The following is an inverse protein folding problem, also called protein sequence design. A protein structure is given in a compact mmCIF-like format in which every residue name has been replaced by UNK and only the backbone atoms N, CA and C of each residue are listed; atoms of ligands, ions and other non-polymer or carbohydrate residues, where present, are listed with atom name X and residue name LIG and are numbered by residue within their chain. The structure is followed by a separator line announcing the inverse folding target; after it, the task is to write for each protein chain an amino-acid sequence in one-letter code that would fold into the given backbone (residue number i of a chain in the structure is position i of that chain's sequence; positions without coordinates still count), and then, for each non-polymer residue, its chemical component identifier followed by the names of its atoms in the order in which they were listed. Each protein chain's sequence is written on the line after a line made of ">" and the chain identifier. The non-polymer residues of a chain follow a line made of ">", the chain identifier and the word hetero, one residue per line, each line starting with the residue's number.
data_IF_469811537638
#
_entry.id   IF_469811537638
#
_cell.length_a   1.000
_cell.length_b   1.000
_cell.length_c   1.000
_cell.angle_alpha   90.00
_cell.angle_beta   90.00
_cell.angle_gamma   90.00
#
_symmetry.space_group_name_H-M   'P 1'
#
loop_
_entity.id
_entity.type
_entity.pdbx_description
1 polymer ?
#
# COMPACT_ATOMS: atom_id res chain seq x y z
N UNK A 1 -17.51 -31.34 -8.06
CA UNK A 1 -16.01 -30.93 -7.46
C UNK A 1 -16.17 -29.36 -7.49
N UNK A 2 -16.36 -28.79 -6.48
CA UNK A 2 -15.97 -27.06 -6.83
C UNK A 2 -15.30 -26.66 -7.23
N UNK A 3 -14.93 -26.35 -8.24
CA UNK A 3 -13.53 -24.86 -8.68
C UNK A 3 -13.68 -24.36 -7.98
N UNK A 4 -12.51 -24.27 -6.75
CA UNK A 4 -12.13 -22.89 -6.03
C UNK A 4 -11.25 -21.94 -7.24
N UNK A 5 -12.29 -21.24 -7.62
CA UNK A 5 -11.94 -20.20 -8.57
C UNK A 5 -10.37 -19.52 -7.96
N UNK A 6 -9.96 -19.20 -6.82
CA UNK A 6 -9.11 -18.76 -5.51
C UNK A 6 -8.07 -19.84 -6.11
N UNK A 7 -8.31 -20.58 -5.79
CA UNK A 7 -6.78 -21.59 -5.63
C UNK A 7 -6.32 -21.61 -7.34
N UNK A 8 -6.83 -21.81 -8.27
CA UNK A 8 -6.41 -21.17 -10.00
C UNK A 8 -6.09 -19.93 -9.97
N UNK A 9 -5.99 -18.94 -9.21
CA UNK A 9 -5.82 -17.54 -8.94
C UNK A 9 -4.32 -17.34 -9.81
N UNK A 10 -3.92 -15.98 -10.89
CA UNK A 10 -2.81 -15.76 -10.98
C UNK A 10 -1.66 -15.61 -9.53
N UNK A 11 -0.47 -16.73 -9.60
CA UNK A 11 0.50 -16.48 -9.09
C UNK A 11 1.90 -16.21 -9.66
N UNK A 12 2.77 -16.02 -9.21
CA UNK A 12 4.14 -16.08 -10.25
C UNK A 12 5.53 -16.16 -8.88
N UNK A 13 6.35 -16.95 -8.82
CA UNK A 13 7.90 -17.43 -8.46
C UNK A 13 7.24 -17.45 -6.68
N UNK A 14 5.89 -17.49 -5.88
CA UNK A 14 5.91 -17.17 -4.93
C UNK A 14 3.94 -18.19 -4.73
N UNK A 15 3.65 -19.47 -3.67
CA UNK A 15 2.63 -19.49 -3.61
C UNK A 15 1.48 -18.17 -2.94
N UNK A 16 1.72 -16.71 -3.17
CA UNK A 16 0.84 -16.15 -3.29
C UNK A 16 0.30 -15.49 -4.57
N UNK A 17 -0.72 -14.57 -4.41
CA UNK A 17 -1.33 -13.58 -5.48
C UNK A 17 -0.47 -13.21 -6.31
N UNK A 18 -0.56 -13.10 -7.41
CA UNK A 18 0.70 -12.20 -8.77
C UNK A 18 1.09 -11.09 -7.94
N UNK A 19 -0.15 -10.37 -7.42
CA UNK A 19 0.46 -8.62 -7.38
C UNK A 19 1.58 -8.57 -5.85
N UNK A 20 1.56 -9.48 -4.87
CA UNK A 20 1.98 -9.84 -3.60
C UNK A 20 3.62 -10.70 -3.97
N UNK A 21 3.94 -11.68 -5.31
CA UNK A 21 4.45 -12.74 -5.35
C UNK A 21 5.58 -11.59 -6.18
N UNK A 22 5.03 -10.96 -7.14
CA UNK A 22 5.44 -9.93 -7.98
C UNK A 22 7.06 -8.75 -7.54
N UNK A 23 6.18 -8.69 -5.90
CA UNK A 23 7.04 -7.62 -5.12
C UNK A 23 8.03 -8.46 -4.48
N UNK A 24 8.00 -10.02 -3.62
CA UNK A 24 8.59 -10.69 -2.98
C UNK A 24 9.80 -10.95 -4.25
N UNK A 25 9.84 -11.02 -5.12
CA UNK A 25 10.58 -11.17 -6.24
C UNK A 25 11.91 -10.15 -6.64
N UNK A 26 11.54 -9.22 -5.86
CA UNK A 26 12.29 -8.01 -6.08
C UNK A 26 13.77 -8.37 -4.21
N UNK A 27 12.37 -8.92 -3.40
CA UNK A 27 13.44 -9.30 -2.23
C UNK A 27 14.15 -10.90 -2.22
N UNK A 28 13.53 -11.54 -3.13
CA UNK A 28 14.30 -13.12 -3.04
C UNK A 28 14.25 -13.64 -4.34
N UNK A 29 14.77 -14.87 -4.25
CA UNK A 29 14.41 -15.58 -5.26
C UNK A 29 13.45 -16.73 -5.41
N UNK A 30 12.69 -16.81 -6.66
CA UNK A 30 11.47 -17.74 -6.30
C UNK A 30 11.48 -18.61 -6.11
N UNK A 31 10.47 -19.39 -5.57
CA UNK A 31 10.56 -20.73 -4.49
C UNK A 31 9.57 -22.03 -5.45
N UNK A 32 8.25 -20.76 -6.63
CA UNK A 32 7.92 -22.05 -7.82
C UNK A 32 8.24 -21.27 -9.12
N UNK A 33 7.47 -21.87 -10.00
CA UNK A 33 7.61 -21.14 -10.87
C UNK A 33 7.14 -19.94 -11.67
N UNK A 34 8.03 -18.58 -12.20
CA UNK A 34 7.47 -17.46 -12.51
C UNK A 34 6.42 -17.64 -13.89
N UNK A 35 5.42 -16.66 -13.69
CA UNK A 35 4.18 -16.41 -14.78
C UNK A 35 4.96 -15.95 -16.12
N UNK A 36 5.50 -14.96 -15.53
CA UNK A 36 6.54 -14.21 -17.20
C UNK A 36 8.16 -14.13 -17.06
N UNK A 37 8.43 -15.14 -17.36
CA UNK A 37 9.68 -15.12 -17.64
C UNK A 37 10.53 -14.08 -18.24
N UNK A 38 9.51 -13.46 -19.08
CA UNK A 38 10.12 -11.78 -20.00
C UNK A 38 10.19 -11.08 -19.21
N UNK A 39 9.24 -10.45 -18.04
CA UNK A 39 9.31 -9.37 -16.91
C UNK A 39 10.66 -9.10 -16.82
N UNK A 40 11.08 -8.36 -17.11
CA UNK A 40 12.40 -7.70 -16.22
C UNK A 40 12.11 -6.93 -14.66
N UNK A 41 12.98 -8.21 -13.58
CA UNK A 41 12.39 -7.97 -12.48
C UNK A 41 12.97 -6.59 -12.18
N UNK A 42 12.77 -5.89 -11.12
CA UNK A 42 13.62 -4.90 -10.17
C UNK A 42 14.77 -5.15 -9.77
N UNK A 43 15.90 -4.26 -9.41
CA UNK A 43 17.05 -4.56 -9.34
C UNK A 43 17.23 -5.25 -7.57
N UNK A 44 17.88 -6.60 -7.12
CA UNK A 44 17.27 -6.69 -6.33
C UNK A 44 17.35 -5.84 -5.01
N UNK A 45 16.87 -6.25 -4.18
CA UNK A 45 16.63 -4.90 -2.59
C UNK A 45 17.75 -5.72 -1.36
N UNK A 46 18.42 -5.23 -0.81
CA UNK A 46 19.45 -5.49 0.18
C UNK A 46 18.44 -6.04 1.54
N UNK A 47 17.83 -6.90 1.64
CA UNK A 47 16.61 -7.65 2.81
C UNK A 47 17.59 -6.80 4.16
N UNK A 48 18.63 -6.78 4.52
CA UNK A 48 19.40 -6.70 5.90
C UNK A 48 19.30 -5.18 5.85
N UNK A 49 18.58 -4.00 4.96
CA UNK A 49 18.69 -2.28 5.08
C UNK A 49 17.64 -2.10 6.09
N UNK A 50 17.03 -3.72 5.93
CA UNK A 50 15.52 -3.32 7.00
C UNK A 50 15.08 -3.99 8.10
N UNK A 51 15.07 -3.53 9.13
CA UNK A 51 14.87 -4.62 10.64
C UNK A 51 13.21 -5.12 10.55
N UNK A 52 12.13 -4.16 9.79
CA UNK A 52 11.12 -4.78 10.16
C UNK A 52 10.22 -4.79 8.75
N UNK A 53 9.52 -5.72 8.18
CA UNK A 53 8.92 -5.59 6.96
C UNK A 53 7.44 -5.44 7.65
N UNK A 54 6.56 -4.79 7.18
CA UNK A 54 5.42 -4.46 7.93
C UNK A 54 3.86 -4.90 6.74
N UNK A 55 3.41 -5.48 6.62
CA UNK A 55 2.24 -5.86 6.00
C UNK A 55 1.03 -5.25 6.08
N UNK A 56 0.55 -4.69 4.69
CA UNK A 56 -0.88 -3.76 5.03
C UNK A 56 -2.15 -5.01 4.62
N UNK A 57 -2.99 -6.22 5.72
CA UNK A 57 -3.92 -6.98 5.25
C UNK A 57 -4.81 -6.40 4.66
N UNK A 58 -5.10 -4.89 4.15
CA UNK A 58 -5.96 -4.35 3.25
C UNK A 58 -5.60 -4.44 1.59
N UNK A 59 -4.09 -4.65 1.91
CA UNK A 59 -3.18 -4.40 0.69
C UNK A 59 -3.35 -6.14 0.04
N UNK A 60 -2.77 -6.81 1.23
CA UNK A 60 -2.79 -8.30 0.43
C UNK A 60 -4.27 -9.01 -0.22
N UNK A 61 -5.31 -8.58 0.65
CA UNK A 61 -6.85 -8.85 0.07
C UNK A 61 -7.53 -8.23 -1.61
N UNK A 62 -6.66 -6.97 -1.08
CA UNK A 62 -6.76 -6.47 -2.47
C UNK A 62 -6.41 -6.82 -3.91
N UNK A 63 -4.71 -7.48 -3.07
CA UNK A 63 -4.07 -8.55 -4.27
C UNK A 63 -4.68 -9.63 -4.26
N UNK A 64 -5.56 -10.40 -3.81
CA UNK A 64 -6.28 -11.58 -3.51
C UNK A 64 -7.81 -11.04 -4.61
N UNK A 65 -8.15 -10.23 -4.15
CA UNK A 65 -9.70 -9.64 -4.98
C UNK A 65 -9.31 -9.26 -6.50
N UNK A 66 -8.23 -9.00 -6.65
CA UNK A 66 -8.06 -8.18 -7.95
C UNK A 66 -7.01 -9.28 -8.74
N UNK A 67 -6.75 -10.66 -8.36
CA UNK A 67 -5.83 -11.39 -9.11
C UNK A 67 -7.44 -12.42 -10.07
N UNK A 68 -8.44 -12.11 -9.43
CA UNK A 68 -9.28 -12.82 -10.49
C UNK A 68 -10.36 -11.86 -11.37
N UNK A 69 -11.13 -12.16 -12.35
CA UNK A 69 -11.79 -11.52 -12.93
C UNK A 69 -13.26 -11.11 -12.02
N UNK A 70 -14.08 -9.77 -12.45
CA UNK A 70 -14.73 -9.63 -10.98
C UNK A 70 -16.46 -10.63 -11.08
N UNK A 71 -15.99 -11.17 -12.19
CA UNK A 71 -17.66 -11.93 -12.23
C UNK A 71 -17.53 -13.43 -11.36
N UNK A 72 -16.04 -13.62 -11.40
CA UNK A 72 -15.58 -15.02 -11.04
C UNK A 72 -15.83 -14.89 -9.65
N UNK A 73 -15.21 -13.45 -8.81
CA UNK A 73 -15.45 -13.14 -7.34
C UNK A 73 -16.93 -13.14 -6.89
N UNK A 74 -17.64 -12.68 -7.94
CA UNK A 74 -18.97 -12.96 -7.17
C UNK A 74 -19.96 -14.27 -6.93
N UNK A 75 -18.95 -15.05 -7.94
CA UNK A 75 -19.65 -16.71 -6.98
C UNK A 75 -18.84 -17.20 -6.14
N UNK A 76 -17.54 -16.31 -5.36
CA UNK A 76 -16.99 -16.76 -4.77
C UNK A 76 -17.51 -16.41 -2.91
N UNK A 77 -17.40 -17.71 -2.29
CA UNK A 77 -18.19 -16.94 -0.42
C UNK A 77 -16.97 -16.40 0.02
N UNK A 78 -17.53 -15.61 0.62
CA UNK A 78 -16.46 -14.59 1.63
C UNK A 78 -15.54 -15.26 2.26
N UNK A 79 -15.80 -16.85 2.96
CA UNK A 79 -15.38 -17.47 3.56
C UNK A 79 -13.67 -17.45 3.02
N UNK A 80 -14.56 -18.32 1.53
CA UNK A 80 -13.26 -18.61 0.47
C UNK A 80 -12.07 -18.01 0.52
N UNK A 81 -12.36 -16.02 0.65
CA UNK A 81 -11.60 -15.26 0.37
C UNK A 81 -10.86 -15.30 1.94
N UNK A 82 -11.52 -15.56 2.79
CA UNK A 82 -10.83 -15.17 3.95
C UNK A 82 -9.41 -16.34 4.02
N UNK A 83 -10.30 -17.72 4.07
CA UNK A 83 -9.10 -18.47 4.06
C UNK A 83 -7.85 -18.61 3.21
N UNK A 84 -7.84 -18.28 2.35
CA UNK A 84 -6.95 -17.91 1.12
C UNK A 84 -6.13 -16.35 1.83
N UNK A 85 -6.57 -15.62 2.51
CA UNK A 85 -5.94 -14.36 2.90
C UNK A 85 -5.30 -14.94 4.40
N UNK A 86 -5.61 -16.37 5.00
CA UNK A 86 -4.87 -16.76 5.79
C UNK A 86 -3.95 -17.35 5.68
N UNK A 87 -4.06 -18.39 4.43
CA UNK A 87 -3.06 -19.05 3.79
C UNK A 87 -2.23 -17.83 3.19
N UNK A 88 -1.74 -16.95 2.86
CA UNK A 88 -0.89 -16.01 3.01
C UNK A 88 -0.29 -15.36 3.76
N UNK A 89 -1.07 -15.41 5.14
CA UNK A 89 -0.42 -15.02 5.58
C UNK A 89 0.20 -15.68 6.86
N UNK A 90 -0.15 -16.81 6.86
CA UNK A 90 0.86 -17.82 7.56
C UNK A 90 2.02 -18.43 6.30
N UNK A 91 1.61 -18.36 5.17
CA UNK A 91 3.18 -18.76 4.01
C UNK A 91 4.28 -17.21 4.27
N UNK A 92 3.75 -16.60 4.66
CA UNK A 92 4.37 -15.19 4.31
C UNK A 92 5.16 -15.29 6.34
N UNK A 93 4.36 -15.45 6.87
CA UNK A 93 5.04 -15.52 8.38
C UNK A 93 5.77 -16.95 8.50
N UNK A 94 5.55 -17.49 7.93
CA UNK A 94 6.82 -19.24 7.95
C UNK A 94 7.74 -18.80 6.78
N UNK A 95 8.08 -18.16 5.70
CA UNK A 95 9.18 -17.50 4.89
C UNK A 95 9.88 -16.73 5.42
N UNK A 96 9.05 -15.52 6.17
CA UNK A 96 10.12 -14.86 6.73
C UNK A 96 10.98 -15.11 7.71
N UNK A 97 10.12 -16.07 8.80
CA UNK A 97 10.75 -16.36 10.22
C UNK A 97 11.81 -17.59 9.41
N UNK A 98 11.52 -18.22 8.79
CA UNK A 98 12.95 -19.36 7.91
C UNK A 98 14.18 -18.45 7.56
N UNK A 99 14.06 -17.54 7.40
CA UNK A 99 14.65 -16.12 6.58
C UNK A 99 15.48 -15.33 7.76
N UNK A 100 15.26 -15.69 8.83
CA UNK A 100 15.27 -14.58 10.40
C UNK A 100 14.92 -13.38 10.03
N UNK A 101 14.14 -12.95 9.52
CA UNK A 101 13.30 -11.69 9.45
C UNK A 101 12.37 -11.46 10.13
N UNK A 102 12.53 -10.10 10.71
CA UNK A 102 11.18 -9.93 11.19
C UNK A 102 9.84 -9.30 10.62
N UNK A 103 8.34 -10.21 9.89
CA UNK A 103 7.35 -9.34 9.66
C UNK A 103 6.37 -9.07 10.13
N UNK A 104 5.41 -7.88 10.26
CA UNK A 104 4.45 -7.58 11.03
C UNK A 104 3.46 -7.61 10.29
N UNK A 105 1.85 -7.61 10.35
CA UNK A 105 0.96 -7.53 9.77
C UNK A 105 0.10 -6.46 10.65
N UNK A 106 -0.73 -5.53 9.79
CA UNK A 106 -1.50 -4.44 10.05
C UNK A 106 -2.63 -4.34 9.72
N UNK A 107 -3.78 -3.63 10.31
CA UNK A 107 -4.95 -3.14 9.69
C UNK A 107 -4.79 -1.88 10.18
N UNK A 108 -5.12 -0.76 9.28
CA UNK A 108 -5.35 0.17 9.73
C UNK A 108 -6.97 0.66 8.73
N UNK A 109 -8.07 1.07 10.10
CA UNK A 109 -8.69 1.52 9.81
C UNK A 109 -9.70 2.53 9.43
N UNK A 110 -8.60 3.92 9.55
CA UNK A 110 -8.21 5.14 8.91
C UNK A 110 -9.58 6.14 9.33
N UNK A 111 -9.87 5.26 10.11
CA UNK A 111 -10.91 6.61 11.52
C UNK A 111 -10.97 7.81 11.70
N UNK A 112 -9.31 7.80 11.51
CA UNK A 112 -9.19 9.52 11.87
C UNK A 112 -9.68 10.31 10.65
N UNK A 113 -8.67 9.87 9.40
CA UNK A 113 -9.28 10.13 8.30
C UNK A 113 -10.54 10.70 7.76
N UNK A 114 -11.34 9.38 8.30
CA UNK A 114 -12.89 9.07 8.07
C UNK A 114 -13.49 10.30 9.16
N UNK A 115 -12.96 10.70 9.81
CA UNK A 115 -13.55 11.59 11.00
C UNK A 115 -13.08 12.91 10.99
N UNK A 116 -11.80 13.48 10.33
CA UNK A 116 -10.97 14.58 9.96
C UNK A 116 -11.31 15.24 8.95
N UNK A 117 -11.56 14.77 7.74
CA UNK A 117 -12.02 15.06 6.14
C UNK A 117 -13.28 15.20 6.10
N UNK A 118 -13.75 15.99 5.49
CA UNK A 118 -14.93 16.31 4.65
C UNK A 118 -15.33 15.13 3.20
N UNK A 119 -15.91 13.83 3.52
CA UNK A 119 -16.91 13.36 3.06
C UNK A 119 -16.63 13.16 1.43
N UNK A 120 -16.73 14.23 0.86
CA UNK A 120 -16.63 14.55 -0.09
C UNK A 120 -15.07 14.54 -0.59
N UNK A 121 -14.11 14.67 0.23
CA UNK A 121 -13.16 15.21 -0.42
C UNK A 121 -12.48 13.20 0.10
N UNK A 122 -13.05 12.51 0.26
CA UNK A 122 -12.65 11.07 0.13
C UNK A 122 -13.24 10.01 -0.91
N UNK A 123 -12.47 9.29 -1.31
CA UNK A 123 -12.90 8.26 -1.75
C UNK A 123 -13.60 7.30 -1.56
N UNK A 124 -15.07 7.49 -2.27
CA UNK A 124 -16.04 6.21 -1.62
C UNK A 124 -16.14 5.06 -3.10
N UNK A 125 -16.45 4.27 -2.55
CA UNK A 125 -17.17 3.00 -2.99
C UNK A 125 -19.24 3.58 -3.81
N UNK A 126 -19.04 3.84 -5.26
CA UNK A 126 -19.89 3.94 -5.71
C UNK A 126 -20.58 3.02 -6.38
N UNK A 127 -20.13 2.17 -7.48
CA UNK A 127 -20.48 1.30 -8.29
C UNK A 127 -20.49 -0.08 -7.76
N UNK A 128 -21.35 -0.60 -8.35
CA UNK A 128 -21.91 -2.14 -7.85
C UNK A 128 -20.85 -2.71 -7.21
N UNK A 129 -19.68 -2.63 -8.50
CA UNK A 129 -18.66 -3.65 -8.30
C UNK A 129 -17.72 -3.06 -6.89
N UNK A 130 -17.47 -1.91 -6.83
CA UNK A 130 -16.51 -1.46 -5.47
C UNK A 130 -17.71 -1.37 -4.33
N UNK A 131 -18.32 -1.65 -4.22
CA UNK A 131 -19.09 -1.70 -3.37
C UNK A 131 -19.18 -3.22 -2.52
N UNK A 132 -19.58 -4.21 -3.54
CA UNK A 132 -19.26 -5.76 -3.33
C UNK A 132 -17.95 -6.07 -2.65
N UNK A 133 -16.73 -5.54 -3.09
CA UNK A 133 -15.41 -5.76 -3.11
C UNK A 133 -14.88 -4.93 -1.58
N UNK A 134 -15.80 -3.52 -1.28
CA UNK A 134 -15.93 -3.49 0.41
C UNK A 134 -16.99 -4.27 1.21
N UNK A 135 -17.55 -5.30 0.87
CA UNK A 135 -18.26 -6.00 1.88
C UNK A 135 -17.67 -7.12 1.79
N UNK A 136 -16.65 -7.76 0.84
CA UNK A 136 -16.17 -8.99 1.23
C UNK A 136 -14.63 -8.13 2.21
N UNK A 137 -14.04 -6.95 1.71
CA UNK A 137 -13.39 -6.58 2.47
C UNK A 137 -13.48 -6.25 3.74
N UNK A 138 -14.45 -5.50 4.57
CA UNK A 138 -15.07 -4.98 5.59
C UNK A 138 -15.59 -6.94 6.46
N UNK A 139 -15.59 -8.31 5.39
CA UNK A 139 -16.09 -9.51 6.39
C UNK A 139 -14.84 -9.46 6.69
N UNK A 140 -13.53 -9.99 5.72
CA UNK A 140 -12.56 -10.30 5.91
C UNK A 140 -11.57 -10.18 7.06
N UNK A 141 -11.87 -8.21 7.31
CA UNK A 141 -11.33 -7.34 8.06
C UNK A 141 -11.92 -7.60 9.64
N UNK A 142 -12.83 -7.62 9.78
CA UNK A 142 -13.75 -8.15 11.10
C UNK A 142 -13.56 -9.39 11.28
N UNK A 143 -13.28 -10.57 10.80
CA UNK A 143 -12.52 -11.64 11.29
C UNK A 143 -11.08 -11.49 11.35
N UNK A 144 -10.31 -11.32 10.63
CA UNK A 144 -8.77 -10.97 10.94
C UNK A 144 -8.50 -9.78 12.27
N UNK A 145 -9.02 -8.82 12.16
CA UNK A 145 -8.91 -8.13 13.26
C UNK A 145 -8.81 -8.58 15.01
N UNK A 146 -10.27 -10.07 15.17
CA UNK A 146 -9.54 -10.90 16.39
C UNK A 146 -8.67 -12.08 16.63
N UNK A 147 -7.61 -11.66 15.62
CA UNK A 147 -6.02 -12.90 15.42
C UNK A 147 -5.80 -11.74 16.07
N UNK A 148 -4.63 -12.64 17.55
CA UNK A 148 -3.88 -11.73 18.32
C UNK A 148 -2.90 -11.11 17.69
N UNK A 149 -1.74 -11.84 16.63
CA UNK A 149 -0.73 -11.30 15.98
C UNK A 149 -0.88 -10.07 14.85
N UNK A 150 -1.71 -9.62 14.75
CA UNK A 150 -2.38 -8.87 13.96
C UNK A 150 -2.46 -7.30 14.50
N UNK A 151 -1.51 -6.17 14.16
CA UNK A 151 -1.41 -4.84 14.72
C UNK A 151 -2.97 -3.95 14.50
N UNK A 152 -3.35 -2.97 14.79
CA UNK A 152 -4.50 -2.42 14.44
C UNK A 152 -4.18 -0.67 15.18
N UNK A 153 -4.56 -0.05 13.62
CA UNK A 153 -4.01 1.28 13.53
C UNK A 153 -5.45 2.15 13.20
N UNK A 154 -5.64 3.68 13.82
CA UNK A 154 -6.51 4.45 13.02
C UNK A 154 -5.84 5.98 12.51
N UNK A 155 -4.62 6.24 12.41
CA UNK A 155 -4.01 7.09 11.54
C UNK A 155 -2.61 6.28 11.32
N UNK A 156 -1.71 6.96 12.45
CA UNK A 156 -0.45 6.32 12.07
C UNK A 156 0.48 4.85 12.08
N UNK A 157 1.16 4.11 11.25
CA UNK A 157 1.67 2.77 11.54
C UNK A 157 2.85 3.20 12.09
N UNK A 158 2.56 2.64 13.53
CA UNK A 158 3.79 2.68 14.61
C UNK A 158 4.63 1.61 15.06
N UNK A 159 5.96 1.30 14.81
CA UNK A 159 6.62 0.30 15.61
C UNK A 159 7.40 1.21 16.58
N UNK A 160 9.14 0.68 16.56
CA UNK A 160 10.26 0.97 17.15
C UNK A 160 10.75 2.50 16.38
N UNK A 161 10.93 3.16 16.57
CA UNK A 161 11.34 4.26 16.52
C UNK A 161 12.97 4.14 15.52
N UNK A 162 13.52 3.23 15.92
CA UNK A 162 15.25 2.62 15.90
C UNK A 162 14.98 1.59 14.41
N UNK A 163 13.52 1.34 14.08
CA UNK A 163 13.39 0.53 12.70
C UNK A 163 13.56 1.35 11.39
N UNK A 164 14.16 0.38 10.80
CA UNK A 164 14.37 0.46 9.15
C UNK A 164 12.96 -0.33 8.44
N UNK A 165 11.75 0.28 8.26
CA UNK A 165 10.85 -0.75 7.80
C UNK A 165 10.89 -0.51 6.48
N UNK A 166 10.18 -1.69 5.65
CA UNK A 166 9.95 -1.68 4.55
C UNK A 166 7.97 -2.20 4.79
N UNK A 167 7.67 -1.12 4.31
CA UNK A 167 6.02 -1.33 4.27
C UNK A 167 5.53 -1.69 2.92
N UNK A 168 4.91 -2.63 2.99
CA UNK A 168 3.80 -2.88 1.64
C UNK A 168 2.34 -2.61 1.97
N UNK A 169 2.31 -1.54 1.39
CA UNK A 169 0.87 -0.66 1.25
C UNK A 169 0.51 -0.23 -0.45
N UNK A 170 -0.97 -0.70 -0.74
CA UNK A 170 -1.76 0.39 -1.99
C UNK A 170 -1.88 1.56 -1.22
N UNK A 171 -2.20 2.07 -0.06
CA UNK A 171 -2.52 3.46 0.57
C UNK A 171 -1.21 4.25 1.35
N UNK A 172 -1.84 5.48 0.39
CA UNK A 172 -0.50 6.28 0.30
C UNK A 172 -0.10 7.22 1.65
N UNK A 173 -1.52 7.24 2.43
CA UNK A 173 -1.74 7.90 3.43
C UNK A 173 -1.14 7.37 4.69
N UNK A 174 -0.88 5.76 4.54
CA UNK A 174 0.65 4.80 5.60
C UNK A 174 1.59 5.49 5.90
N UNK A 175 2.07 6.26 4.39
CA UNK A 175 3.54 6.78 3.92
C UNK A 175 3.71 7.84 5.31
N UNK A 176 2.91 8.42 5.85
CA UNK A 176 2.82 9.95 6.12
C UNK A 176 3.03 9.26 7.87
N UNK A 177 3.75 8.17 8.10
CA UNK A 177 3.83 7.36 9.34
C UNK A 177 5.47 7.09 9.42
N UNK A 178 5.92 7.62 8.29
CA UNK A 178 7.55 7.89 8.17
C UNK A 178 8.38 8.22 9.45
N UNK A 179 7.51 9.37 10.29
CA UNK A 179 8.37 9.90 11.27
C UNK A 179 8.58 9.23 12.19
N UNK A 180 7.41 8.02 12.30
CA UNK A 180 7.84 6.85 13.09
C UNK A 180 9.37 5.32 13.28
N UNK A 181 9.99 5.96 12.26
CA UNK A 181 10.75 5.11 12.32
C UNK A 181 12.05 5.74 12.05
N UNK A 182 13.38 5.20 11.42
CA UNK A 182 14.39 6.02 11.04
C UNK A 182 14.63 6.32 9.95
N UNK A 183 14.14 4.74 9.07
CA UNK A 183 13.67 5.45 7.49
C UNK A 183 12.80 3.71 7.45
N UNK A 184 11.65 4.63 6.38
CA UNK A 184 10.65 4.33 5.83
C UNK A 184 10.50 3.84 4.33
N UNK A 185 10.74 2.66 3.85
CA UNK A 185 10.76 2.54 2.44
C UNK A 185 9.23 1.80 1.73
N UNK A 186 8.46 2.26 0.76
CA UNK A 186 7.43 1.65 0.01
C UNK A 186 7.87 0.35 -0.70
N UNK A 187 7.15 -1.09 -0.20
CA UNK A 187 7.39 -1.90 -1.30
C UNK A 187 6.20 -2.13 -2.33
N UNK A 188 6.56 -1.48 -3.32
CA UNK A 188 5.25 -1.73 -4.47
C UNK A 188 4.74 -2.97 -5.10
N UNK A 189 3.11 -3.22 -4.78
CA UNK A 189 2.65 -4.54 -4.72
C UNK A 189 2.93 -5.27 -6.38
N UNK A 190 2.42 -4.48 -7.41
CA UNK A 190 2.28 -4.72 -8.74
C UNK A 190 3.62 -5.12 -9.35
N UNK A 191 4.62 -4.24 -9.09
CA UNK A 191 5.83 -3.27 -9.75
C UNK A 191 7.24 -3.97 -9.23
N UNK A 192 7.02 -4.22 -7.92
CA UNK A 192 7.99 -4.68 -6.86
C UNK A 192 8.97 -3.23 -7.15
N UNK A 193 8.77 -2.60 -6.97
CA UNK A 193 9.83 -1.11 -7.31
C UNK A 193 9.90 -0.88 -5.63
N UNK A 194 10.89 -0.52 -5.13
CA UNK A 194 11.53 -0.08 -3.69
C UNK A 194 11.41 1.89 -3.80
N UNK A 195 10.23 2.17 -3.34
CA UNK A 195 10.64 3.61 -3.60
C UNK A 195 10.69 4.45 -2.10
N UNK A 196 12.02 5.12 -1.89
CA UNK A 196 12.26 5.75 -0.58
C UNK A 196 11.49 7.00 -1.05
N UNK A 197 11.31 7.96 0.44
CA UNK A 197 10.77 9.06 0.86
C UNK A 197 11.11 10.00 -0.38
N UNK A 198 12.30 10.12 -1.31
CA UNK A 198 12.18 10.91 -2.40
C UNK A 198 11.68 10.85 -3.68
N UNK A 199 10.62 10.02 -3.50
CA UNK A 199 10.15 9.24 -4.59
C UNK A 199 8.21 8.79 -4.43
N UNK A 200 8.41 9.21 -3.43
CA UNK A 200 6.79 9.28 -3.07
C UNK A 200 6.01 10.18 -3.72
N UNK A 201 6.19 11.12 -4.08
CA UNK A 201 5.86 12.32 -4.92
C UNK A 201 4.54 11.64 -5.94
N UNK A 202 5.41 10.32 -6.46
CA UNK A 202 4.69 9.80 -7.51
C UNK A 202 3.46 8.89 -7.51
N UNK A 203 2.67 9.34 -5.84
CA UNK A 203 1.82 8.72 -5.62
C UNK A 203 0.82 9.93 -5.49
N UNK A 204 1.01 11.22 -5.89
CA UNK A 204 0.15 12.05 -5.99
C UNK A 204 -0.51 11.85 -7.13
N UNK A 205 -2.15 12.46 -7.23
CA UNK A 205 -3.16 12.04 -8.27
C UNK A 205 -1.95 13.44 -9.56
N UNK A 206 -1.98 12.45 -10.71
CA UNK A 206 -0.85 13.68 -11.72
C UNK A 206 -1.07 15.25 -12.35
N UNK A 207 -0.13 15.56 -12.23
CA UNK A 207 -0.79 17.47 -12.97
C UNK A 207 -0.82 17.09 -14.28
N UNK A 208 -1.66 17.17 -15.46
CA UNK A 208 -1.00 17.67 -16.73
C UNK A 208 0.28 18.47 -17.11
N UNK A 209 1.00 17.83 -17.60
CA UNK A 209 2.44 18.52 -18.14
C UNK A 209 2.75 19.03 -16.91
N UNK A 210 3.10 18.69 -15.96
CA UNK A 210 3.98 19.15 -14.82
C UNK A 210 4.75 18.35 -14.32
N UNK A 211 5.89 17.87 -13.99
CA UNK A 211 6.93 17.33 -13.26
C UNK A 211 6.68 17.66 -11.62
N UNK A 212 6.55 16.22 -11.12
CA UNK A 212 5.58 16.48 -9.15
C UNK A 212 6.93 15.80 -8.43
N UNK A 213 8.11 15.20 -9.02
CA UNK A 213 9.27 14.97 -8.64
C UNK A 213 9.88 15.79 -7.27
N UNK A 214 9.86 16.78 -7.18
CA UNK A 214 10.50 17.42 -6.55
C UNK A 214 9.59 18.12 -5.37
N UNK A 215 8.72 17.44 -5.33
CA UNK A 215 7.55 17.85 -3.76
C UNK A 215 7.73 17.05 -3.04
N UNK A 216 7.52 17.36 -1.76
CA UNK A 216 7.56 16.25 -0.46
C UNK A 216 6.87 15.82 -0.49
N UNK A 217 6.13 14.74 0.64
CA UNK A 217 5.31 14.08 0.31
C UNK A 217 4.50 14.66 2.04
N UNK A 218 4.00 15.05 1.98
CA UNK A 218 3.15 15.92 3.51
C UNK A 218 1.98 15.19 3.47
N UNK A 219 0.75 15.30 4.70
CA UNK A 219 -0.68 15.10 4.75
C UNK A 219 -1.28 16.12 4.03
N UNK A 220 -0.89 17.65 4.13
CA UNK A 220 -1.43 18.21 3.91
C UNK A 220 -1.72 18.76 1.82
N UNK A 221 -0.16 18.07 1.16
CA UNK A 221 -0.12 18.03 0.23
C UNK A 221 -1.07 16.71 -0.75
N UNK A 222 -1.04 15.57 0.48
CA UNK A 222 -1.48 14.65 -0.38
C UNK A 222 -3.54 14.45 -0.54
N UNK A 223 -3.68 15.41 0.83
CA UNK A 223 -5.16 16.31 0.47
C UNK A 223 -5.58 16.88 -0.41
N UNK A 224 -4.71 18.12 -0.55
CA UNK A 224 -4.77 18.62 -1.67
C UNK A 224 -4.38 18.20 -3.07
N UNK A 225 -3.48 17.56 -3.19
CA UNK A 225 -3.10 17.18 -5.01
C UNK A 225 -4.05 15.67 -5.22
N UNK A 226 -4.16 14.94 -3.93
CA UNK A 226 -5.26 13.86 -3.59
C UNK A 226 -4.26 12.29 -4.31
N UNK A 227 -4.96 11.06 -4.30
CA UNK A 227 -4.66 10.31 -4.82
C UNK A 227 -6.03 9.40 -5.85
N UNK A 228 -5.05 8.49 -5.78
CA UNK A 228 -5.82 6.97 -6.55
C UNK A 228 -6.51 6.38 -5.71
N UNK A 229 -6.63 6.30 -4.54
CA UNK A 229 -6.96 5.38 -3.28
C UNK A 229 -7.53 5.82 -2.52
N UNK A 230 -7.49 7.37 -1.33
CA UNK A 230 -8.01 7.52 -0.62
C UNK A 230 -8.45 9.27 -0.65
N UNK A 231 -7.95 10.22 -0.98
CA UNK A 231 -8.43 11.52 -1.65
C UNK A 231 -9.08 11.74 -2.98
N UNK A 232 -9.66 12.51 -2.88
CA UNK A 232 -10.32 13.29 -4.58
C UNK A 232 -9.28 14.85 -4.51
N UNK A 233 -8.74 14.81 -5.69
CA UNK A 233 -7.90 15.97 -5.91
C UNK A 233 -8.32 17.15 -5.73
N UNK A 234 -8.22 18.31 -5.05
CA UNK A 234 -8.89 19.56 -5.36
C UNK A 234 -9.21 20.29 -6.64
N UNK A 235 -9.76 21.30 -7.34
CA UNK A 235 -9.85 21.95 -8.16
C UNK A 235 -8.36 22.03 -9.17
N UNK A 236 -8.66 21.57 -10.07
CA UNK A 236 -7.37 21.83 -10.80
C UNK A 236 -6.74 23.37 -11.18
N UNK A 237 -7.54 24.03 -10.98
CA UNK A 237 -6.74 25.77 -10.35
C UNK A 237 -5.91 25.92 -9.02
N UNK A 238 -6.93 25.32 -8.17
CA UNK A 238 -6.19 25.53 -6.84
C UNK A 238 -4.48 24.90 -6.93
N UNK A 239 -4.82 23.37 -7.41
CA UNK A 239 -3.02 22.61 -7.30
C UNK A 239 -2.36 23.26 -8.32
N UNK A 240 -2.56 23.83 -9.07
CA UNK A 240 -1.80 24.22 -9.96
C UNK A 240 -1.10 25.41 -9.35
N UNK A 241 -1.75 26.90 -8.73
CA UNK A 241 -1.74 27.70 -7.90
C UNK A 241 -0.75 27.24 -7.10
N UNK A 242 -1.16 26.17 -5.86
CA UNK A 242 -0.30 25.93 -5.16
C UNK A 242 1.14 25.12 -5.74
N UNK A 243 1.32 24.11 -6.99
CA UNK A 243 2.49 23.78 -7.25
C UNK A 243 3.30 24.49 -7.80
N UNK A 244 2.86 26.16 -8.63
CA UNK A 244 4.03 26.85 -8.82
C UNK A 244 4.21 27.77 -7.70
N UNK A 245 3.57 27.67 -6.85
CA UNK A 245 4.09 28.57 -5.56
C UNK A 245 5.44 28.03 -4.81
N UNK A 246 4.82 25.98 -5.20
CA UNK A 246 5.83 25.36 -4.13
C UNK A 246 7.60 25.27 -4.95
N UNK A 247 7.17 25.63 -6.15
CA UNK A 247 8.53 25.58 -7.43
C UNK A 247 9.15 26.64 -7.07
N UNK A 248 8.25 28.27 -7.42
CA UNK A 248 8.96 29.27 -6.98
C UNK A 248 10.05 29.28 -5.59
N UNK A 249 8.96 28.58 -4.73
CA UNK A 249 10.35 28.33 -3.11
C UNK A 249 11.21 27.29 -3.03
N UNK A 250 11.53 26.43 -4.62
CA UNK A 250 12.19 25.57 -4.60
C UNK A 250 12.42 24.23 -3.54
N UNK A 251 11.40 24.16 -3.13
CA UNK A 251 10.75 23.17 -2.31
C UNK A 251 11.65 21.44 -3.13
N UNK A 252 11.98 20.23 -1.91
CA UNK A 252 12.72 19.12 -2.64
C UNK A 252 11.70 18.26 -1.37
N UNK A 253 12.03 16.99 -2.16
CA UNK A 253 11.57 15.86 -1.70
C UNK A 253 11.74 15.46 0.26
N UNK A 254 12.61 15.93 0.56
CA UNK A 254 13.51 15.96 1.97
C UNK A 254 12.92 16.49 2.81
N UNK A 255 12.27 17.96 2.47
CA UNK A 255 12.16 18.63 3.12
C UNK A 255 11.00 18.24 4.59
N UNK A 256 11.20 19.17 5.58
CA UNK A 256 10.44 19.14 6.54
C UNK A 256 9.22 20.05 7.00
N UNK A 257 7.97 19.14 7.15
CA UNK A 257 6.85 19.44 7.46
C UNK A 257 6.94 21.01 7.93
N UNK A 258 7.71 21.19 9.20
CA UNK A 258 8.13 22.79 9.32
C UNK A 258 8.55 23.93 8.45
N UNK A 259 9.66 22.56 8.00
CA UNK A 259 10.45 23.85 6.92
C UNK A 259 9.23 24.38 5.75
N UNK A 260 8.41 23.38 5.37
CA UNK A 260 7.92 23.88 4.15
C UNK A 260 6.56 25.09 4.99
N UNK A 261 6.29 24.92 6.45
CA UNK A 261 5.23 25.61 6.54
C UNK A 261 5.96 27.21 7.39
N UNK A 262 7.57 27.23 7.10
CA UNK A 262 7.78 28.69 7.29
C UNK A 262 7.83 29.03 5.70
N UNK A 263 7.79 28.39 4.71
CA UNK A 263 8.28 28.94 3.12
C UNK A 263 7.14 29.21 2.81
N UNK A 264 5.47 29.14 3.39
CA UNK A 264 4.01 29.43 2.72
C UNK A 264 3.84 30.21 3.57
N UNK A 265 4.33 30.82 4.58
CA UNK A 265 3.70 32.28 5.21
C UNK A 265 4.75 33.59 4.59
#
# INVERSE_FOLDING_TARGET
>A
MKNNLLNERPMSGFPLSIATSLALETLFNPVIEVFDTTREVPPKAKVSDYSVFIFNINTLLRNIITSVPYIAIREVKFNEVLDILLEEIDFLTNFFNNNNMYIKFYINNYSYVKKTYDIKKLRNATTEKQLYIDQITAYCLDKIVKEDNVDKFTKDVKYHKEDNGLIFTHVPYDLLSYDNFTSLALLESHTGLIKTRKTWNSKYYPLPNKDMSTLPFFEYLLITFGDNVMFHPDPLKERLELYEALIKKKVHPMMSDFSLSILLK
#
